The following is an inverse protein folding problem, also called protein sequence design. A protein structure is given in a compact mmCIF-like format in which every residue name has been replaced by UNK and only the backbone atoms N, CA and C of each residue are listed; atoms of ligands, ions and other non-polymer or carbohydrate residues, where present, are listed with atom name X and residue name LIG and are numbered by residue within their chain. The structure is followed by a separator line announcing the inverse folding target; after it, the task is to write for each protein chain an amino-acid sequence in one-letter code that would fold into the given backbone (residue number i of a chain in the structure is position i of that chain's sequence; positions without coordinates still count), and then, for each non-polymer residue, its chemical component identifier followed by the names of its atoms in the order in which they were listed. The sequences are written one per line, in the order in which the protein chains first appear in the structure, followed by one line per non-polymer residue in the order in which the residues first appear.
data_IF_745214664494
#
_entry.id   IF_745214664494
#
_cell.length_a   1.000
_cell.length_b   1.000
_cell.length_c   1.000
_cell.angle_alpha   90.00
_cell.angle_beta   90.00
_cell.angle_gamma   90.00
#
_symmetry.space_group_name_H-M   'P 1'
#
loop_
_entity.id
_entity.type
_entity.pdbx_description
1 polymer ?
2 non-polymer ?
3 water ?
#
# COMPACT_ATOMS: atom_id res chain seq x y z
N UNK A 4 14.77 -9.71 -10.01
CA UNK A 4 13.92 -8.88 -9.16
C UNK A 4 12.44 -9.31 -9.15
N UNK A 5 11.97 -9.97 -10.23
CA UNK A 5 10.61 -10.48 -10.33
C UNK A 5 10.53 -12.01 -10.23
N UNK A 6 11.70 -12.70 -10.22
CA UNK A 6 11.77 -14.16 -10.07
C UNK A 6 11.40 -14.51 -8.61
N UNK A 7 10.80 -15.70 -8.38
CA UNK A 7 10.35 -16.09 -7.04
C UNK A 7 11.11 -17.24 -6.43
N UNK A 8 11.27 -17.23 -5.11
CA UNK A 8 11.88 -18.34 -4.40
C UNK A 8 10.85 -19.49 -4.29
N UNK A 9 11.29 -20.66 -3.77
CA UNK A 9 10.48 -21.87 -3.61
C UNK A 9 9.20 -21.62 -2.78
N UNK A 10 9.34 -20.99 -1.60
CA UNK A 10 8.28 -20.65 -0.67
C UNK A 10 7.23 -19.75 -1.33
N UNK A 11 7.68 -18.66 -1.97
CA UNK A 11 6.82 -17.70 -2.65
C UNK A 11 6.00 -18.36 -3.74
N UNK A 12 6.64 -19.20 -4.58
CA UNK A 12 5.99 -19.92 -5.69
C UNK A 12 4.87 -20.84 -5.15
N UNK A 13 5.16 -21.57 -4.08
CA UNK A 13 4.29 -22.52 -3.38
C UNK A 13 3.05 -21.82 -2.79
N UNK A 14 3.24 -20.64 -2.17
CA UNK A 14 2.16 -19.86 -1.55
C UNK A 14 1.24 -19.28 -2.61
N UNK A 15 1.85 -18.81 -3.72
CA UNK A 15 1.13 -18.25 -4.84
C UNK A 15 0.26 -19.32 -5.53
N UNK A 16 0.80 -20.55 -5.65
CA UNK A 16 0.12 -21.72 -6.22
C UNK A 16 -1.04 -22.13 -5.30
N UNK A 17 -0.79 -22.18 -3.96
CA UNK A 17 -1.80 -22.55 -2.96
C UNK A 17 -2.99 -21.57 -2.95
N UNK A 18 -2.71 -20.25 -3.14
CA UNK A 18 -3.75 -19.23 -3.19
C UNK A 18 -4.62 -19.45 -4.41
N UNK A 19 -4.00 -19.64 -5.58
CA UNK A 19 -4.73 -19.85 -6.84
C UNK A 19 -5.59 -21.13 -6.81
N UNK A 20 -5.05 -22.21 -6.21
CA UNK A 20 -5.75 -23.49 -6.06
C UNK A 20 -6.98 -23.32 -5.18
N UNK A 21 -6.88 -22.52 -4.08
CA UNK A 21 -8.03 -22.27 -3.18
C UNK A 21 -9.04 -21.40 -3.90
N UNK A 22 -8.56 -20.38 -4.63
CA UNK A 22 -9.38 -19.43 -5.41
C UNK A 22 -10.25 -20.15 -6.46
N UNK A 23 -9.67 -21.14 -7.16
CA UNK A 23 -10.33 -21.97 -8.20
C UNK A 23 -11.59 -22.64 -7.70
N UNK A 24 -11.61 -23.03 -6.42
CA UNK A 24 -12.72 -23.71 -5.74
C UNK A 24 -13.90 -22.76 -5.49
N UNK A 25 -13.64 -21.45 -5.41
CA UNK A 25 -14.67 -20.45 -5.21
C UNK A 25 -15.30 -20.24 -6.57
N UNK A 26 -16.60 -20.18 -6.62
CA UNK A 26 -17.22 -19.93 -7.91
C UNK A 26 -17.49 -18.46 -8.09
N UNK A 27 -18.68 -18.16 -8.62
CA UNK A 27 -19.16 -16.80 -8.81
C UNK A 27 -19.43 -16.23 -7.40
N UNK A 28 -18.92 -15.02 -7.12
CA UNK A 28 -19.14 -14.39 -5.82
C UNK A 28 -20.53 -13.81 -5.73
N UNK A 29 -21.27 -14.16 -4.67
CA UNK A 29 -22.67 -13.66 -4.53
C UNK A 29 -22.90 -13.07 -3.17
N UNK A 30 -23.71 -12.02 -3.12
CA UNK A 30 -23.97 -11.30 -1.89
C UNK A 30 -24.34 -12.16 -0.71
N UNK A 31 -25.37 -13.02 -0.85
CA UNK A 31 -25.90 -13.88 0.21
C UNK A 31 -24.94 -14.99 0.71
N UNK A 32 -23.81 -15.21 0.01
CA UNK A 32 -22.81 -16.20 0.42
C UNK A 32 -21.81 -15.68 1.47
N UNK A 33 -21.96 -14.42 1.90
CA UNK A 33 -21.05 -13.81 2.86
C UNK A 33 -21.64 -13.61 4.23
N UNK A 34 -20.86 -13.96 5.25
CA UNK A 34 -21.21 -13.75 6.64
C UNK A 34 -20.17 -12.76 7.21
N UNK A 35 -20.61 -11.60 7.72
CA UNK A 35 -19.74 -10.57 8.31
C UNK A 35 -19.14 -11.06 9.63
N UNK A 36 -17.79 -11.04 9.74
CA UNK A 36 -17.06 -11.45 10.96
C UNK A 36 -16.77 -10.21 11.82
N UNK A 37 -16.10 -9.19 11.24
CA UNK A 37 -15.75 -7.94 11.92
C UNK A 37 -15.42 -6.84 10.91
N UNK A 38 -15.24 -5.61 11.40
CA UNK A 38 -14.81 -4.50 10.55
C UNK A 38 -13.28 -4.44 10.62
N UNK A 39 -12.63 -4.41 9.46
CA UNK A 39 -11.15 -4.38 9.38
C UNK A 39 -10.62 -2.97 9.42
N UNK A 40 -11.43 -2.04 8.94
CA UNK A 40 -11.08 -0.64 8.88
C UNK A 40 -11.82 -0.01 7.73
N UNK A 41 -11.43 1.21 7.38
CA UNK A 41 -12.05 1.91 6.27
C UNK A 41 -11.00 2.33 5.27
N UNK A 42 -11.33 2.16 3.99
CA UNK A 42 -10.49 2.55 2.85
C UNK A 42 -11.22 3.70 2.15
N UNK A 43 -10.56 4.39 1.20
CA UNK A 43 -11.21 5.50 0.51
C UNK A 43 -12.34 5.00 -0.39
N UNK A 44 -13.54 5.52 -0.14
CA UNK A 44 -14.73 5.16 -0.87
C UNK A 44 -15.62 4.13 -0.20
N UNK A 45 -15.11 3.45 0.83
CA UNK A 45 -15.89 2.43 1.54
C UNK A 45 -15.22 1.70 2.68
N UNK A 46 -16.00 0.87 3.38
CA UNK A 46 -15.59 0.11 4.56
C UNK A 46 -15.08 -1.29 4.19
N UNK A 47 -14.11 -1.80 4.95
CA UNK A 47 -13.55 -3.13 4.72
C UNK A 47 -13.91 -4.02 5.89
N UNK A 48 -14.56 -5.16 5.59
CA UNK A 48 -14.97 -6.15 6.55
C UNK A 48 -14.26 -7.48 6.39
N UNK A 49 -13.98 -8.15 7.48
CA UNK A 49 -13.42 -9.49 7.48
C UNK A 49 -14.70 -10.33 7.37
N UNK A 50 -14.74 -11.22 6.37
CA UNK A 50 -15.94 -12.00 6.09
C UNK A 50 -15.63 -13.49 5.95
N UNK A 51 -16.68 -14.29 6.07
CA UNK A 51 -16.59 -15.71 5.79
C UNK A 51 -17.36 -15.94 4.50
N UNK A 52 -16.71 -16.58 3.50
CA UNK A 52 -17.40 -17.02 2.28
C UNK A 52 -17.93 -18.40 2.70
N UNK A 53 -19.21 -18.46 3.07
CA UNK A 53 -19.84 -19.68 3.61
C UNK A 53 -19.64 -20.97 2.81
N UNK A 54 -19.88 -21.00 1.46
CA UNK A 54 -19.71 -22.27 0.72
C UNK A 54 -18.30 -22.85 0.78
N UNK A 55 -17.29 -22.04 0.44
CA UNK A 55 -15.88 -22.43 0.42
C UNK A 55 -15.23 -22.48 1.81
N UNK A 56 -15.81 -21.78 2.78
CA UNK A 56 -15.25 -21.69 4.14
C UNK A 56 -14.11 -20.70 4.26
N UNK A 57 -13.72 -20.06 3.13
CA UNK A 57 -12.63 -19.09 3.04
C UNK A 57 -12.91 -17.78 3.73
N UNK A 58 -11.94 -17.32 4.54
CA UNK A 58 -11.99 -16.03 5.22
C UNK A 58 -11.44 -15.04 4.17
N UNK A 59 -12.13 -13.93 3.95
CA UNK A 59 -11.76 -12.91 2.97
C UNK A 59 -11.93 -11.53 3.58
N UNK A 60 -11.35 -10.53 2.94
CA UNK A 60 -11.50 -9.12 3.28
C UNK A 60 -12.44 -8.62 2.20
N UNK A 61 -13.56 -8.02 2.59
CA UNK A 61 -14.56 -7.51 1.67
C UNK A 61 -14.70 -6.01 1.79
N UNK A 62 -14.38 -5.27 0.72
CA UNK A 62 -14.53 -3.82 0.70
C UNK A 62 -15.83 -3.51 0.00
N UNK A 63 -16.71 -2.74 0.69
CA UNK A 63 -18.01 -2.34 0.18
C UNK A 63 -18.01 -0.86 -0.17
N UNK A 64 -18.30 -0.53 -1.43
CA UNK A 64 -18.35 0.84 -1.90
C UNK A 64 -19.81 1.15 -2.20
N UNK A 65 -20.40 2.15 -1.50
CA UNK A 65 -21.80 2.53 -1.76
C UNK A 65 -21.89 3.41 -2.99
N UNK A 66 -22.60 2.94 -4.01
CA UNK A 66 -22.78 3.62 -5.30
C UNK A 66 -24.17 3.41 -5.86
N UNK A 67 -24.90 4.51 -6.09
CA UNK A 67 -26.24 4.49 -6.67
C UNK A 67 -26.07 4.78 -8.17
N UNK A 68 -25.95 3.69 -8.97
CA UNK A 68 -25.72 3.77 -10.42
C UNK A 68 -26.48 2.72 -11.22
N UNK A 69 -26.76 3.07 -12.49
CA UNK A 69 -27.46 2.27 -13.51
C UNK A 69 -26.75 0.94 -13.82
N UNK A 70 -27.46 -0.13 -14.28
CA UNK A 70 -26.78 -1.41 -14.59
C UNK A 70 -25.63 -1.33 -15.59
N UNK A 71 -25.69 -0.32 -16.49
CA UNK A 71 -24.70 0.00 -17.51
C UNK A 71 -23.33 0.22 -16.87
N UNK A 72 -23.23 1.22 -15.96
CA UNK A 72 -22.02 1.60 -15.25
C UNK A 72 -21.43 0.45 -14.41
N UNK A 73 -22.23 -0.17 -13.50
CA UNK A 73 -21.73 -1.26 -12.64
C UNK A 73 -21.17 -2.47 -13.38
N UNK A 74 -21.83 -2.91 -14.48
CA UNK A 74 -21.39 -4.05 -15.30
C UNK A 74 -20.05 -3.77 -15.96
N UNK A 75 -19.80 -2.49 -16.32
CA UNK A 75 -18.55 -2.03 -16.91
C UNK A 75 -17.48 -2.00 -15.80
N UNK A 76 -17.84 -1.53 -14.58
CA UNK A 76 -16.92 -1.51 -13.44
C UNK A 76 -16.44 -2.95 -13.16
N UNK A 77 -17.37 -3.91 -13.00
CA UNK A 77 -17.08 -5.33 -12.73
C UNK A 77 -16.12 -5.92 -13.77
N UNK A 78 -16.38 -5.66 -15.07
CA UNK A 78 -15.53 -6.13 -16.18
C UNK A 78 -14.12 -5.53 -16.10
N UNK A 79 -14.02 -4.24 -15.74
CA UNK A 79 -12.74 -3.54 -15.60
C UNK A 79 -11.94 -4.07 -14.39
N UNK A 80 -12.64 -4.54 -13.34
CA UNK A 80 -11.98 -5.11 -12.15
C UNK A 80 -11.48 -6.51 -12.38
N UNK A 81 -11.99 -7.20 -13.44
CA UNK A 81 -11.61 -8.56 -13.83
C UNK A 81 -10.12 -8.66 -14.15
N UNK A 82 -9.50 -7.52 -14.52
CA UNK A 82 -8.07 -7.35 -14.79
C UNK A 82 -7.24 -7.78 -13.56
N UNK A 83 -7.82 -7.65 -12.34
CA UNK A 83 -7.18 -8.04 -11.09
C UNK A 83 -6.93 -9.54 -10.96
N UNK A 84 -7.64 -10.39 -11.77
CA UNK A 84 -7.42 -11.85 -11.79
C UNK A 84 -6.08 -12.19 -12.44
N UNK A 85 -5.53 -11.25 -13.23
CA UNK A 85 -4.24 -11.38 -13.92
C UNK A 85 -3.05 -11.02 -13.03
N UNK A 86 -3.27 -10.17 -11.98
CA UNK A 86 -2.18 -9.75 -11.08
C UNK A 86 -1.86 -10.85 -10.08
N UNK A 87 -0.77 -11.58 -10.31
CA UNK A 87 -0.34 -12.67 -9.44
C UNK A 87 1.11 -12.50 -9.02
N UNK A 88 1.29 -12.02 -7.79
CA UNK A 88 2.60 -11.67 -7.23
C UNK A 88 2.58 -11.78 -5.71
N UNK A 89 3.74 -12.19 -5.10
CA UNK A 89 3.82 -12.21 -3.62
C UNK A 89 3.64 -10.83 -2.99
N UNK A 90 3.80 -9.76 -3.77
CA UNK A 90 3.77 -8.37 -3.33
C UNK A 90 2.49 -7.64 -3.63
N UNK A 91 1.48 -8.37 -4.11
CA UNK A 91 0.17 -7.82 -4.44
C UNK A 91 -0.86 -8.64 -3.75
N UNK A 92 -1.79 -7.98 -3.03
CA UNK A 92 -2.88 -8.61 -2.30
C UNK A 92 -3.69 -9.46 -3.30
N UNK A 93 -3.92 -10.70 -2.94
CA UNK A 93 -4.73 -11.62 -3.73
C UNK A 93 -6.15 -11.11 -3.89
N UNK A 94 -6.72 -11.32 -5.08
CA UNK A 94 -8.06 -10.86 -5.43
C UNK A 94 -8.95 -12.06 -5.67
N UNK A 95 -10.17 -12.02 -5.13
CA UNK A 95 -11.12 -13.09 -5.34
C UNK A 95 -12.12 -12.77 -6.40
N UNK A 96 -12.55 -11.53 -6.46
CA UNK A 96 -13.59 -11.12 -7.39
C UNK A 96 -14.35 -9.89 -6.95
N UNK A 97 -15.21 -9.40 -7.82
CA UNK A 97 -16.03 -8.22 -7.59
C UNK A 97 -17.42 -8.43 -8.14
N UNK A 98 -18.41 -7.85 -7.48
CA UNK A 98 -19.81 -7.94 -7.85
C UNK A 98 -20.56 -6.73 -7.34
N UNK A 99 -21.80 -6.57 -7.80
CA UNK A 99 -22.68 -5.50 -7.38
C UNK A 99 -23.91 -6.12 -6.75
N UNK A 100 -24.38 -5.53 -5.65
CA UNK A 100 -25.59 -5.95 -4.97
C UNK A 100 -26.16 -4.82 -4.16
N UNK A 101 -27.46 -4.53 -4.36
CA UNK A 101 -28.25 -3.53 -3.64
C UNK A 101 -27.53 -2.21 -3.31
N UNK A 102 -27.10 -1.50 -4.37
CA UNK A 102 -26.44 -0.21 -4.26
C UNK A 102 -25.00 -0.21 -3.83
N UNK A 103 -24.36 -1.39 -3.79
CA UNK A 103 -22.96 -1.45 -3.37
C UNK A 103 -22.10 -2.43 -4.12
N UNK A 104 -20.91 -1.96 -4.53
CA UNK A 104 -19.92 -2.77 -5.21
C UNK A 104 -19.08 -3.45 -4.15
N UNK A 105 -18.81 -4.75 -4.35
CA UNK A 105 -17.96 -5.47 -3.42
C UNK A 105 -16.68 -5.88 -4.11
N UNK A 106 -15.55 -5.68 -3.44
CA UNK A 106 -14.26 -6.13 -3.95
C UNK A 106 -13.78 -7.06 -2.88
N UNK A 107 -13.60 -8.35 -3.24
CA UNK A 107 -13.19 -9.38 -2.30
C UNK A 107 -11.80 -9.75 -2.51
N UNK A 108 -11.05 -9.70 -1.43
CA UNK A 108 -9.64 -9.94 -1.53
C UNK A 108 -9.11 -10.80 -0.42
N UNK A 109 -7.84 -11.17 -0.53
CA UNK A 109 -7.09 -11.93 0.45
C UNK A 109 -7.13 -11.19 1.79
N UNK A 110 -7.34 -11.66 2.96
CA UNK A 110 -7.25 -11.24 4.34
C UNK A 110 -5.78 -11.27 4.76
N UNK A 111 -5.52 -10.08 5.14
CA UNK A 111 -4.18 -9.83 5.70
C UNK A 111 -4.35 -9.54 7.19
N UNK A 112 -3.99 -10.52 8.02
CA UNK A 112 -4.22 -10.48 9.46
C UNK A 112 -3.47 -9.39 10.25
N UNK A 113 -2.47 -8.75 9.63
CA UNK A 113 -1.71 -7.66 10.24
C UNK A 113 -2.32 -6.30 9.91
N UNK A 114 -3.31 -6.29 9.01
CA UNK A 114 -3.99 -5.07 8.58
C UNK A 114 -3.10 -4.18 7.73
N UNK A 115 -3.34 -2.87 7.75
CA UNK A 115 -2.53 -1.92 6.98
C UNK A 115 -1.40 -1.30 7.84
N UNK A 116 -0.34 -0.76 7.18
CA UNK A 116 0.80 -0.18 7.89
C UNK A 116 0.44 1.09 8.62
N UNK A 117 -0.62 1.73 8.17
CA UNK A 117 -1.18 2.90 8.83
C UNK A 117 -1.69 2.48 10.24
N UNK A 118 -2.29 1.27 10.34
CA UNK A 118 -2.80 0.73 11.60
C UNK A 118 -1.65 0.22 12.44
N UNK A 119 -0.68 -0.44 11.81
CA UNK A 119 0.50 -0.95 12.50
C UNK A 119 1.28 0.23 13.11
N UNK A 120 1.41 1.32 12.33
CA UNK A 120 2.11 2.52 12.76
C UNK A 120 1.49 3.12 14.04
N UNK A 121 0.15 3.24 14.08
CA UNK A 121 -0.59 3.77 15.24
C UNK A 121 -0.23 2.99 16.51
N UNK A 122 -0.22 1.65 16.41
CA UNK A 122 0.11 0.69 17.46
C UNK A 122 1.58 0.79 17.88
N UNK A 123 2.50 0.66 16.89
CA UNK A 123 3.95 0.69 17.14
C UNK A 123 4.50 2.02 17.63
N UNK A 124 3.94 3.14 17.20
CA UNK A 124 4.50 4.46 17.52
C UNK A 124 5.39 4.86 16.35
N UNK A 125 6.47 4.13 16.14
CA UNK A 125 7.32 4.25 14.96
C UNK A 125 7.86 2.89 14.61
N UNK A 126 8.16 2.70 13.33
CA UNK A 126 8.60 1.42 12.79
C UNK A 126 10.13 1.39 12.58
N UNK A 127 10.84 0.36 13.10
CA UNK A 127 12.31 0.35 12.99
C UNK A 127 12.82 0.33 11.52
N UNK A 128 13.97 0.97 11.32
CA UNK A 128 14.64 1.02 10.01
C UNK A 128 14.76 -0.36 9.33
N UNK A 129 15.24 -1.42 10.05
CA UNK A 129 15.37 -2.75 9.42
C UNK A 129 14.04 -3.28 8.96
N UNK A 130 12.97 -3.01 9.73
CA UNK A 130 11.62 -3.40 9.32
C UNK A 130 11.22 -2.58 8.06
N UNK A 131 11.56 -1.27 8.03
CA UNK A 131 11.27 -0.43 6.85
C UNK A 131 12.08 -0.86 5.64
N UNK A 132 13.21 -1.52 5.87
CA UNK A 132 14.03 -2.11 4.82
C UNK A 132 13.26 -3.18 4.07
N UNK A 133 12.57 -4.04 4.78
CA UNK A 133 11.75 -5.10 4.14
C UNK A 133 10.55 -4.53 3.46
N UNK A 134 9.96 -3.48 4.09
CA UNK A 134 8.79 -2.80 3.52
C UNK A 134 9.19 -2.17 2.16
N UNK A 135 10.34 -1.49 2.11
CA UNK A 135 10.83 -0.83 0.90
C UNK A 135 11.02 -1.87 -0.22
N UNK A 136 11.65 -3.03 0.08
CA UNK A 136 11.85 -4.09 -0.90
C UNK A 136 10.51 -4.51 -1.50
N UNK A 137 9.49 -4.78 -0.64
CA UNK A 137 8.17 -5.23 -1.07
C UNK A 137 7.45 -4.19 -1.90
N UNK A 138 7.56 -2.91 -1.55
CA UNK A 138 6.92 -1.87 -2.34
C UNK A 138 7.60 -1.76 -3.72
N UNK A 139 8.95 -1.69 -3.77
CA UNK A 139 9.67 -1.60 -5.07
C UNK A 139 9.27 -2.81 -5.94
N UNK A 140 9.28 -4.02 -5.34
CA UNK A 140 8.95 -5.25 -6.07
C UNK A 140 7.52 -5.29 -6.58
N UNK A 141 6.57 -4.81 -5.77
CA UNK A 141 5.16 -4.72 -6.14
C UNK A 141 4.96 -3.73 -7.28
N UNK A 142 5.59 -2.53 -7.18
CA UNK A 142 5.52 -1.50 -8.23
C UNK A 142 6.20 -1.99 -9.55
N UNK A 143 7.33 -2.72 -9.46
CA UNK A 143 8.06 -3.29 -10.62
C UNK A 143 7.16 -4.32 -11.30
N UNK A 144 6.52 -5.19 -10.49
CA UNK A 144 5.59 -6.20 -10.98
C UNK A 144 4.46 -5.55 -11.77
N UNK A 145 3.80 -4.56 -11.18
CA UNK A 145 2.65 -3.88 -11.81
C UNK A 145 3.01 -3.21 -13.12
N UNK A 146 4.20 -2.60 -13.17
CA UNK A 146 4.73 -1.91 -14.32
C UNK A 146 5.10 -2.89 -15.44
N UNK A 147 5.93 -3.90 -15.12
CA UNK A 147 6.45 -4.88 -16.09
C UNK A 147 5.47 -5.92 -16.59
N UNK A 148 4.54 -6.37 -15.75
CA UNK A 148 3.61 -7.41 -16.17
C UNK A 148 2.28 -6.85 -16.63
N UNK A 149 1.92 -5.63 -16.23
CA UNK A 149 0.60 -5.09 -16.57
C UNK A 149 0.57 -3.68 -17.14
N UNK A 150 1.76 -3.04 -17.28
CA UNK A 150 1.90 -1.67 -17.79
C UNK A 150 1.03 -0.69 -16.98
N UNK A 151 0.99 -0.92 -15.65
CA UNK A 151 0.21 -0.08 -14.73
C UNK A 151 1.01 0.43 -13.55
N UNK A 152 0.72 1.64 -13.13
CA UNK A 152 1.36 2.25 -11.98
C UNK A 152 0.35 2.21 -10.85
N UNK A 153 0.79 2.28 -9.60
CA UNK A 153 -0.14 2.19 -8.46
C UNK A 153 -1.11 3.37 -8.38
N UNK A 154 -0.57 4.62 -8.41
CA UNK A 154 -1.27 5.93 -8.33
C UNK A 154 -1.64 6.33 -6.89
N UNK A 155 -1.67 5.38 -5.93
CA UNK A 155 -2.07 5.69 -4.56
C UNK A 155 -1.23 4.97 -3.46
N UNK A 156 0.10 5.07 -3.55
CA UNK A 156 0.97 4.49 -2.53
C UNK A 156 0.83 5.33 -1.25
N UNK A 157 0.55 4.67 -0.12
CA UNK A 157 0.41 5.29 1.20
C UNK A 157 0.40 4.18 2.25
N UNK A 158 0.66 4.44 3.55
CA UNK A 158 0.68 3.34 4.55
C UNK A 158 -0.61 2.54 4.67
N UNK A 159 -1.77 3.16 4.39
CA UNK A 159 -3.05 2.45 4.44
C UNK A 159 -3.25 1.49 3.25
N UNK A 160 -2.42 1.60 2.20
CA UNK A 160 -2.48 0.72 1.02
C UNK A 160 -1.40 -0.34 1.01
N UNK A 161 -0.67 -0.48 2.13
CA UNK A 161 0.37 -1.48 2.31
C UNK A 161 -0.13 -2.39 3.42
N UNK A 162 -0.39 -3.64 3.06
CA UNK A 162 -0.95 -4.64 3.95
C UNK A 162 0.07 -5.64 4.36
N UNK A 163 -0.06 -6.12 5.61
CA UNK A 163 0.91 -7.04 6.20
C UNK A 163 0.22 -8.20 6.88
N UNK A 164 0.93 -9.32 7.05
CA UNK A 164 0.33 -10.48 7.70
C UNK A 164 1.32 -11.21 8.64
N UNK A 165 0.79 -12.12 9.48
CA UNK A 165 1.54 -12.94 10.44
C UNK A 165 2.51 -13.94 9.82
N UNK A 166 2.46 -14.15 8.48
CA UNK A 166 3.46 -14.97 7.76
C UNK A 166 4.65 -14.07 7.32
N UNK A 167 4.56 -12.78 7.61
CA UNK A 167 5.61 -11.81 7.31
C UNK A 167 5.52 -11.22 5.92
N UNK A 168 4.40 -11.42 5.22
CA UNK A 168 4.23 -10.90 3.88
C UNK A 168 3.79 -9.46 3.94
N UNK A 169 4.19 -8.70 2.90
CA UNK A 169 3.95 -7.28 2.70
C UNK A 169 3.42 -7.11 1.25
N UNK A 170 2.23 -6.56 1.10
CA UNK A 170 1.59 -6.50 -0.19
C UNK A 170 0.89 -5.21 -0.42
N UNK A 171 0.87 -4.77 -1.69
CA UNK A 171 0.11 -3.56 -2.08
C UNK A 171 -1.32 -3.91 -2.44
N UNK A 172 -2.22 -2.95 -2.20
CA UNK A 172 -3.63 -3.04 -2.56
C UNK A 172 -4.11 -1.68 -3.04
N UNK A 173 -5.38 -1.62 -3.50
CA UNK A 173 -6.06 -0.41 -3.94
C UNK A 173 -5.34 0.44 -4.99
N UNK A 174 -4.74 -0.22 -5.97
CA UNK A 174 -4.15 0.46 -7.11
C UNK A 174 -5.30 0.53 -8.14
N UNK A 175 -5.53 1.71 -8.70
CA UNK A 175 -6.61 1.98 -9.63
C UNK A 175 -6.51 1.20 -10.93
N UNK A 176 -7.46 0.29 -11.17
CA UNK A 176 -7.49 -0.52 -12.38
C UNK A 176 -8.77 -0.24 -13.19
N UNK A 177 -9.77 0.36 -12.53
CA UNK A 177 -11.06 0.72 -13.14
C UNK A 177 -11.27 2.25 -13.18
N UNK A 178 -11.28 2.79 -14.39
CA UNK A 178 -11.52 4.21 -14.65
C UNK A 178 -12.93 4.61 -14.24
N UNK A 179 -13.93 3.76 -14.59
CA UNK A 179 -15.34 3.95 -14.26
C UNK A 179 -15.60 4.01 -12.74
N UNK A 180 -14.91 3.14 -11.96
CA UNK A 180 -15.05 3.12 -10.50
C UNK A 180 -14.55 4.43 -9.87
N UNK A 181 -13.44 4.99 -10.42
CA UNK A 181 -12.87 6.27 -9.94
C UNK A 181 -13.85 7.42 -10.22
N UNK A 182 -14.42 7.46 -11.45
CA UNK A 182 -15.40 8.48 -11.88
C UNK A 182 -16.63 8.49 -10.97
N UNK A 183 -17.26 7.32 -10.80
CA UNK A 183 -18.44 7.14 -9.95
C UNK A 183 -18.17 7.45 -8.47
N UNK A 184 -16.96 7.10 -7.95
CA UNK A 184 -16.57 7.39 -6.55
C UNK A 184 -16.31 8.90 -6.31
N UNK A 185 -15.86 9.63 -7.36
CA UNK A 185 -15.57 11.07 -7.29
N UNK A 189 -12.78 9.38 -2.63
CA UNK A 189 -12.31 10.77 -2.48
C UNK A 189 -11.10 10.87 -1.50
N UNK A 190 -10.22 9.84 -1.55
CA UNK A 190 -9.03 9.68 -0.72
C UNK A 190 -8.05 10.84 -0.68
N UNK A 191 -7.19 10.83 0.37
CA UNK A 191 -6.20 11.88 0.59
C UNK A 191 -5.24 12.11 -0.58
N UNK A 192 -4.89 13.38 -0.79
CA UNK A 192 -3.91 13.81 -1.79
C UNK A 192 -2.58 14.16 -1.08
N UNK A 193 -2.50 13.90 0.22
CA UNK A 193 -1.34 14.23 1.03
C UNK A 193 -0.05 13.45 0.73
N UNK A 194 -0.13 12.33 -0.04
CA UNK A 194 1.06 11.54 -0.43
C UNK A 194 1.38 11.75 -1.90
N UNK A 195 0.71 12.71 -2.55
CA UNK A 195 0.91 12.93 -3.98
C UNK A 195 2.15 13.74 -4.24
N UNK A 196 2.91 13.30 -5.26
CA UNK A 196 4.16 13.94 -5.68
C UNK A 196 3.95 15.40 -6.09
N UNK A 197 4.96 16.28 -5.96
CA UNK A 197 4.79 17.68 -6.40
C UNK A 197 4.36 17.81 -7.88
N UNK A 198 4.87 16.93 -8.79
CA UNK A 198 4.52 17.01 -10.21
C UNK A 198 3.06 16.69 -10.48
N UNK A 199 2.47 15.71 -9.75
CA UNK A 199 1.05 15.34 -9.84
C UNK A 199 0.17 16.46 -9.27
N UNK A 200 0.64 17.13 -8.20
CA UNK A 200 -0.12 18.26 -7.62
C UNK A 200 -0.08 19.51 -8.53
N UNK A 201 0.93 19.59 -9.41
CA UNK A 201 1.11 20.70 -10.35
C UNK A 201 0.49 20.35 -11.71
N UNK A 202 -0.19 19.20 -11.77
CA UNK A 202 -0.82 18.69 -12.97
C UNK A 202 0.14 18.28 -14.07
N UNK A 203 1.46 18.44 -13.84
CA UNK A 203 2.51 18.13 -14.82
C UNK A 203 2.78 16.64 -15.02
N UNK A 204 3.80 16.34 -15.87
CA UNK A 204 4.34 15.04 -16.29
C UNK A 204 4.41 14.00 -15.15
N UNK A 205 3.57 12.92 -15.23
CA UNK A 205 3.55 11.89 -14.19
C UNK A 205 3.55 10.40 -14.61
N UNK A 206 4.49 9.64 -14.01
CA UNK A 206 4.68 8.21 -14.25
C UNK A 206 4.87 7.47 -12.92
N UNK A 207 5.53 6.28 -12.95
CA UNK A 207 5.86 5.46 -11.78
C UNK A 207 6.74 6.25 -10.81
N UNK A 208 7.40 7.32 -11.30
CA UNK A 208 8.23 8.21 -10.49
C UNK A 208 7.39 8.85 -9.38
N UNK A 209 6.11 9.11 -9.63
CA UNK A 209 5.20 9.70 -8.65
C UNK A 209 4.85 8.74 -7.50
N UNK A 210 4.88 7.43 -7.77
CA UNK A 210 4.66 6.38 -6.78
C UNK A 210 5.88 6.24 -5.86
N UNK A 211 7.08 6.50 -6.40
CA UNK A 211 8.35 6.45 -5.68
C UNK A 211 8.39 7.57 -4.66
N UNK A 212 7.83 8.75 -5.03
CA UNK A 212 7.70 9.89 -4.12
C UNK A 212 6.81 9.47 -2.95
N UNK A 213 5.63 8.88 -3.27
CA UNK A 213 4.65 8.45 -2.25
C UNK A 213 5.26 7.41 -1.30
N UNK A 214 6.07 6.49 -1.84
CA UNK A 214 6.77 5.50 -1.03
C UNK A 214 7.77 6.20 -0.09
N UNK A 215 8.61 7.10 -0.63
CA UNK A 215 9.57 7.86 0.18
C UNK A 215 8.92 8.59 1.33
N UNK A 216 7.80 9.27 1.05
CA UNK A 216 7.03 10.01 2.03
C UNK A 216 6.42 9.08 3.11
N UNK A 217 5.86 7.92 2.70
CA UNK A 217 5.29 6.91 3.59
C UNK A 217 6.37 6.34 4.51
N UNK A 218 7.58 6.12 3.96
CA UNK A 218 8.72 5.61 4.74
C UNK A 218 9.16 6.56 5.84
N UNK A 219 9.20 7.88 5.54
CA UNK A 219 9.61 8.91 6.52
C UNK A 219 8.55 8.97 7.61
N UNK A 220 7.29 8.96 7.20
CA UNK A 220 6.20 8.94 8.15
C UNK A 220 6.31 7.78 9.13
N UNK A 221 6.52 6.55 8.62
CA UNK A 221 6.64 5.34 9.45
C UNK A 221 7.86 5.34 10.35
N UNK A 222 8.98 5.91 9.87
CA UNK A 222 10.22 6.00 10.63
C UNK A 222 10.13 6.96 11.81
N UNK A 223 9.45 8.11 11.61
CA UNK A 223 9.37 9.14 12.63
C UNK A 223 8.11 9.04 13.49
N UNK A 224 7.09 8.36 12.97
CA UNK A 224 5.84 8.18 13.69
C UNK A 224 4.90 9.35 13.55
N UNK A 225 5.07 10.14 12.48
CA UNK A 225 4.26 11.34 12.25
C UNK A 225 4.26 11.68 10.75
N UNK A 226 3.10 12.11 10.19
CA UNK A 226 3.05 12.60 8.80
C UNK A 226 4.09 13.74 8.78
N UNK A 227 5.11 13.66 7.90
CA UNK A 227 6.29 14.53 8.06
C UNK A 227 6.28 15.95 7.50
N UNK A 228 5.12 16.40 7.01
CA UNK A 228 4.97 17.76 6.48
C UNK A 228 3.94 18.51 7.34
N UNK A 229 4.27 19.71 7.90
CA UNK A 229 5.55 20.42 7.84
C UNK A 229 6.62 19.69 8.68
N UNK A 230 7.93 19.98 8.53
CA UNK A 230 8.92 19.23 9.33
C UNK A 230 8.80 19.52 10.83
N UNK A 231 9.08 18.52 11.70
CA UNK A 231 9.05 18.79 13.14
C UNK A 231 10.19 19.71 13.54
N UNK A 232 9.92 20.61 14.49
CA UNK A 232 10.92 21.55 15.01
C UNK A 232 11.91 20.84 15.97
N UNK A 233 12.95 21.55 16.44
CA UNK A 233 13.98 21.03 17.34
C UNK A 233 13.41 20.42 18.64
N UNK A 234 12.30 20.98 19.15
CA UNK A 234 11.62 20.52 20.35
C UNK A 234 10.74 19.29 20.10
N UNK A 235 10.10 19.21 18.90
CA UNK A 235 9.24 18.09 18.50
C UNK A 235 10.06 16.79 18.29
N UNK A 236 11.30 16.92 17.78
CA UNK A 236 12.20 15.79 17.56
C UNK A 236 12.77 15.22 18.87
N UNK A 237 12.92 16.08 19.91
CA UNK A 237 13.43 15.71 21.24
C UNK A 237 12.44 14.79 21.97
N UNK A 238 11.13 15.05 21.82
CA UNK A 238 10.05 14.26 22.41
C UNK A 238 9.99 12.87 21.75
N UNK A 239 10.42 12.79 20.48
CA UNK A 239 10.41 11.59 19.64
C UNK A 239 11.58 10.64 19.86
N UNK A 240 12.82 11.09 19.60
CA UNK A 240 14.02 10.25 19.67
C UNK A 240 14.99 10.56 20.82
N UNK A 241 14.88 11.76 21.38
CA UNK A 241 15.73 12.24 22.46
C UNK A 241 17.11 12.64 21.99
N UNK A 242 17.18 13.39 20.86
CA UNK A 242 18.43 13.87 20.27
N UNK A 272 -2.26 24.44 13.08
CA UNK A 272 -2.49 23.25 12.22
C UNK A 272 -2.69 23.61 10.75
N UNK A 273 -2.07 22.82 9.85
CA UNK A 273 -2.15 23.00 8.40
C UNK A 273 -3.38 22.31 7.81
N UNK A 274 -4.24 23.11 7.15
CA UNK A 274 -5.41 22.61 6.42
C UNK A 274 -4.89 21.94 5.14
N UNK A 275 -5.63 20.95 4.60
CA UNK A 275 -5.21 20.19 3.41
C UNK A 275 -4.65 21.05 2.26
N UNK A 276 -5.29 22.20 1.97
CA UNK A 276 -4.81 23.09 0.89
C UNK A 276 -3.45 23.72 1.17
N UNK A 277 -3.16 24.06 2.45
CA UNK A 277 -1.89 24.65 2.90
C UNK A 277 -0.78 23.62 2.77
N UNK A 278 -1.11 22.37 3.12
CA UNK A 278 -0.24 21.22 3.03
C UNK A 278 0.17 20.96 1.59
N UNK A 279 -0.81 20.90 0.66
CA UNK A 279 -0.52 20.65 -0.77
C UNK A 279 0.35 21.77 -1.35
N UNK A 280 0.09 23.01 -0.93
CA UNK A 280 0.91 24.14 -1.35
C UNK A 280 2.37 24.00 -0.84
N UNK A 281 2.54 23.55 0.44
CA UNK A 281 3.84 23.30 1.09
C UNK A 281 4.64 22.26 0.31
N UNK A 282 4.00 21.14 -0.11
CA UNK A 282 4.62 20.07 -0.88
C UNK A 282 5.23 20.61 -2.17
N UNK A 283 4.43 21.40 -2.90
CA UNK A 283 4.84 21.97 -4.20
C UNK A 283 5.92 23.03 -4.05
N UNK A 284 5.79 23.89 -3.03
CA UNK A 284 6.68 25.02 -2.89
C UNK A 284 7.91 24.90 -2.03
N UNK A 285 7.92 23.96 -1.07
CA UNK A 285 9.01 23.82 -0.11
C UNK A 285 9.97 22.64 -0.33
N UNK A 286 11.21 22.64 0.26
CA UNK A 286 12.09 21.48 0.06
C UNK A 286 11.44 20.21 0.60
N UNK A 287 11.79 19.04 0.04
CA UNK A 287 11.12 17.80 0.51
C UNK A 287 11.49 17.43 1.95
N UNK A 288 10.65 16.64 2.64
CA UNK A 288 11.01 16.20 4.00
C UNK A 288 12.23 15.27 3.98
N UNK A 289 12.86 15.12 5.12
CA UNK A 289 14.00 14.25 5.25
C UNK A 289 13.97 13.61 6.61
N UNK A 290 14.67 12.49 6.76
CA UNK A 290 14.81 11.86 8.07
C UNK A 290 15.72 12.69 8.95
N UNK A 291 15.52 12.69 10.30
CA UNK A 291 16.50 13.35 11.18
C UNK A 291 17.85 12.59 11.14
N UNK A 292 18.94 13.34 11.27
CA UNK A 292 20.31 12.86 11.28
C UNK A 292 20.64 12.14 12.57
N UNK A 293 21.67 11.31 12.50
CA UNK A 293 22.18 10.56 13.66
C UNK A 293 21.21 9.65 14.41
N UNK A 294 20.07 9.30 13.80
CA UNK A 294 19.05 8.41 14.37
C UNK A 294 18.90 7.20 13.43
N UNK A 295 19.09 7.45 12.13
CA UNK A 295 18.96 6.47 11.06
C UNK A 295 20.26 6.35 10.31
N UNK A 296 20.49 5.22 9.62
CA UNK A 296 21.73 5.09 8.85
C UNK A 296 21.72 6.06 7.67
N UNK A 297 22.90 6.41 7.18
CA UNK A 297 23.09 7.29 6.03
C UNK A 297 22.52 6.65 4.79
N UNK A 298 22.57 5.32 4.70
CA UNK A 298 21.98 4.57 3.59
C UNK A 298 20.48 4.73 3.54
N UNK A 299 19.81 4.65 4.70
CA UNK A 299 18.36 4.84 4.74
C UNK A 299 18.03 6.27 4.41
N UNK A 300 18.80 7.21 4.99
CA UNK A 300 18.60 8.63 4.70
C UNK A 300 18.74 8.93 3.22
N UNK A 301 19.78 8.36 2.59
CA UNK A 301 20.05 8.60 1.16
C UNK A 301 18.95 8.01 0.28
N UNK A 302 18.50 6.82 0.68
CA UNK A 302 17.43 6.10 0.01
C UNK A 302 16.15 6.95 -0.06
N UNK A 303 15.66 7.45 1.11
CA UNK A 303 14.46 8.29 1.12
C UNK A 303 14.70 9.61 0.35
N UNK A 304 15.91 10.22 0.47
CA UNK A 304 16.27 11.44 -0.26
C UNK A 304 16.10 11.27 -1.77
N UNK A 305 16.61 10.15 -2.30
CA UNK A 305 16.52 9.83 -3.73
C UNK A 305 15.07 9.62 -4.20
N UNK A 306 14.16 9.16 -3.30
CA UNK A 306 12.73 8.97 -3.56
C UNK A 306 12.03 10.32 -3.52
N UNK A 307 12.59 11.26 -2.73
CA UNK A 307 11.96 12.54 -2.48
C UNK A 307 12.48 13.76 -3.25
N UNK A 308 13.39 13.57 -4.21
CA UNK A 308 13.86 14.67 -5.07
C UNK A 308 12.58 15.18 -5.81
N UNK A 309 12.28 16.49 -5.69
CA UNK A 309 11.06 17.10 -6.25
C UNK A 309 10.96 16.95 -7.78
N UNK A 310 12.10 16.97 -8.47
CA UNK A 310 12.20 16.82 -9.92
C UNK A 310 12.12 15.32 -10.28
N UNK A 311 11.03 14.85 -10.95
CA UNK A 311 10.90 13.41 -11.24
C UNK A 311 11.99 12.79 -12.11
N UNK A 312 12.66 13.63 -12.93
CA UNK A 312 13.73 13.23 -13.83
C UNK A 312 14.98 12.87 -13.01
N UNK A 313 15.27 13.68 -11.97
CA UNK A 313 16.40 13.43 -11.08
C UNK A 313 16.11 12.36 -10.01
N UNK A 314 14.84 12.22 -9.57
CA UNK A 314 14.36 11.25 -8.58
C UNK A 314 14.77 9.86 -9.05
N UNK A 315 15.21 9.01 -8.14
CA UNK A 315 15.60 7.65 -8.51
C UNK A 315 14.45 6.84 -9.12
N UNK A 316 14.80 5.89 -9.98
CA UNK A 316 13.78 5.06 -10.58
C UNK A 316 13.78 3.70 -9.94
N UNK A 317 12.81 2.85 -10.28
CA UNK A 317 12.70 1.52 -9.68
C UNK A 317 13.93 0.70 -9.88
N UNK A 318 14.53 0.74 -11.09
CA UNK A 318 15.77 -0.01 -11.39
C UNK A 318 16.91 0.45 -10.49
N UNK A 319 17.06 1.75 -10.30
CA UNK A 319 18.14 2.32 -9.48
C UNK A 319 17.88 1.98 -7.99
N UNK A 320 16.61 2.14 -7.56
CA UNK A 320 16.21 1.80 -6.18
C UNK A 320 16.49 0.36 -5.85
N UNK A 321 16.23 -0.58 -6.78
CA UNK A 321 16.47 -2.03 -6.57
C UNK A 321 17.94 -2.39 -6.23
N UNK A 322 18.89 -1.54 -6.67
CA UNK A 322 20.33 -1.74 -6.43
C UNK A 322 20.93 -0.72 -5.43
N UNK A 323 20.08 0.07 -4.78
CA UNK A 323 20.53 1.08 -3.79
C UNK A 323 21.16 0.36 -2.63
N UNK A 324 22.20 0.96 -2.04
CA UNK A 324 22.91 0.42 -0.89
C UNK A 324 21.94 0.01 0.23
N UNK A 325 20.88 0.79 0.48
CA UNK A 325 19.90 0.48 1.53
C UNK A 325 19.14 -0.84 1.23
N UNK A 326 18.81 -1.05 -0.06
CA UNK A 326 18.08 -2.23 -0.53
C UNK A 326 18.93 -3.48 -0.49
N UNK A 327 20.18 -3.36 -0.94
CA UNK A 327 21.11 -4.48 -0.94
C UNK A 327 21.39 -4.89 0.50
N UNK A 328 21.64 -3.90 1.40
CA UNK A 328 21.88 -4.21 2.82
C UNK A 328 20.64 -4.90 3.43
N UNK A 329 19.45 -4.27 3.31
CA UNK A 329 18.21 -4.79 3.88
C UNK A 329 17.92 -6.20 3.35
N UNK A 330 18.15 -6.42 2.04
CA UNK A 330 17.91 -7.72 1.42
C UNK A 330 18.73 -8.85 2.02
N UNK A 331 19.97 -8.55 2.44
CA UNK A 331 20.87 -9.51 3.04
C UNK A 331 20.61 -9.67 4.54
N UNK A 332 19.86 -8.73 5.14
CA UNK A 332 19.56 -8.79 6.57
C UNK A 332 18.56 -9.87 6.85
N UNK A 333 18.78 -10.62 7.91
CA UNK A 333 17.82 -11.65 8.23
C UNK A 333 16.97 -11.05 9.32
N UNK A 334 15.87 -10.43 8.88
CA UNK A 334 14.96 -9.71 9.76
C UNK A 334 13.67 -10.49 9.93
N UNK A 335 13.28 -10.76 11.18
CA UNK A 335 12.06 -11.50 11.44
C UNK A 335 10.91 -10.51 11.46
N UNK A 336 10.37 -10.18 10.29
CA UNK A 336 9.27 -9.23 10.20
C UNK A 336 8.02 -9.79 10.90
N UNK A 337 7.70 -11.08 10.69
CA UNK A 337 6.51 -11.68 11.31
C UNK A 337 6.56 -11.61 12.85
N UNK A 338 7.71 -11.93 13.41
CA UNK A 338 7.98 -11.89 14.84
C UNK A 338 7.78 -10.49 15.38
N UNK A 339 8.46 -9.50 14.72
CA UNK A 339 8.34 -8.10 15.10
C UNK A 339 6.87 -7.67 15.08
N UNK A 340 6.16 -8.02 14.00
CA UNK A 340 4.77 -7.61 13.78
C UNK A 340 3.82 -8.17 14.81
N UNK A 341 3.88 -9.49 15.07
CA UNK A 341 3.01 -10.16 16.05
C UNK A 341 3.18 -9.62 17.45
N UNK A 342 4.43 -9.37 17.89
CA UNK A 342 4.81 -8.77 19.18
C UNK A 342 4.28 -7.34 19.29
N UNK A 343 4.45 -6.55 18.22
CA UNK A 343 4.02 -5.16 18.18
C UNK A 343 2.51 -4.94 18.24
N UNK A 344 1.75 -5.72 17.45
CA UNK A 344 0.32 -5.49 17.38
C UNK A 344 -0.50 -6.42 18.31
N UNK A 345 0.19 -7.33 19.01
CA UNK A 345 -0.45 -8.25 19.93
C UNK A 345 -1.22 -9.35 19.24
N UNK A 346 -0.72 -9.79 18.09
CA UNK A 346 -1.33 -10.85 17.31
C UNK A 346 -0.90 -12.20 17.91
N UNK A 347 -1.87 -13.01 18.35
CA UNK A 347 -1.65 -14.33 18.96
X LIG B 1 -7.94 -2.72 2.32
X LIG B 1 -9.29 -2.71 2.02
X LIG B 1 -7.45 -4.09 1.85
X LIG B 1 -7.96 -5.22 2.74
X LIG B 1 -7.30 -1.58 1.51
X LIG B 1 -7.53 -5.06 4.14
X LIG B 1 -7.19 -6.15 4.90
X LIG B 1 -7.24 -7.30 4.48
X LIG B 1 -6.73 -5.88 6.31
X LIG B 1 -7.34 -4.67 6.96
X LIG B 1 -7.43 -3.48 6.05
X LIG B 1 -7.47 -2.18 6.57
X LIG B 1 -7.64 -1.08 5.75
X LIG B 1 -7.78 -1.25 4.37
X LIG B 1 -7.57 -3.67 4.66
X LIG B 1 -7.76 -2.53 3.83
#
# INVERSE_FOLDING_TARGET
GLEELELDEQQRKRLEAFLTQKQKVGELKDDDFEKISELGAANGGVVFKVSHKPSGLVMARKLIHLEIKPAIRNQIIRELQVLHECNSPYIVGFYGAFYSDGEISICMEHMDGGSLDQVLKKAGRIPEQILGKVSIAVIKGLTYLREKHKIMHRDVKPSNILVNSRGEIKLCDFGVSGQLIDSMANSFVGTRSYMSPERLQGTHYSVQSDIWSMGLSLVEMAVGRYPIPPPDAKELELMFGCQVEGDAAETPPRPRTPGRPLNKFGMDSRPPMAIFELLDYIVNEPPPKLPSGVFSLEFQDFVNKCLIKNPAERADLKQLMVHAFIKRSDAEEVDFAGWLCSTIGLNQ
MT8 C1 O1 C2 C3 C6 N7 C8 O8 C9 C10 C11 C12 C13 C14 C15 C20
#
